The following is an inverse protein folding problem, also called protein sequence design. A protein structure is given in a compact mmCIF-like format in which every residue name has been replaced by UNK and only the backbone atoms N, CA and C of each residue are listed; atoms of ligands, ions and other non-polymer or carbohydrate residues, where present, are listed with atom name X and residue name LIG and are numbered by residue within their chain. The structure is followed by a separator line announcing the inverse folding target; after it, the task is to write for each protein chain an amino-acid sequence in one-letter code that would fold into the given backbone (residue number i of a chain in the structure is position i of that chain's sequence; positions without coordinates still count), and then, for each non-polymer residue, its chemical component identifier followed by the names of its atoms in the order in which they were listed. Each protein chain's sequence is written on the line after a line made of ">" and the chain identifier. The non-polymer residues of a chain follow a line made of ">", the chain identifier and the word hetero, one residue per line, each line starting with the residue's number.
data_IF_911707932075
#
_entry.id   IF_911707932075
#
_cell.length_a   1.000
_cell.length_b   1.000
_cell.length_c   1.000
_cell.angle_alpha   90.00
_cell.angle_beta   90.00
_cell.angle_gamma   90.00
#
_symmetry.space_group_name_H-M   'P 1'
#
loop_
_entity.id
_entity.type
_entity.pdbx_description
1 polymer ?
#
# COMPACT_ATOMS: atom_id res chain seq x y z
N UNK A 1 -10.14 58.23 -11.67
CA UNK A 1 -10.03 57.34 -13.06
C UNK A 1 -8.34 57.19 -13.26
N UNK A 2 -7.70 56.19 -12.25
CA UNK A 2 -6.50 55.48 -12.82
C UNK A 2 -6.13 54.87 -11.70
N UNK A 3 -6.96 53.44 -11.59
CA UNK A 3 -6.37 52.67 -10.03
C UNK A 3 -7.02 50.70 -10.45
N UNK A 4 -7.62 50.64 -12.16
CA UNK A 4 -8.51 49.54 -12.41
C UNK A 4 -7.51 49.20 -13.21
N UNK A 5 -6.49 49.49 -14.35
CA UNK A 5 -5.33 49.21 -15.11
C UNK A 5 -4.41 48.17 -14.63
N UNK A 6 -3.99 48.32 -13.61
CA UNK A 6 -3.01 47.64 -13.00
C UNK A 6 -3.31 46.11 -12.33
N UNK A 7 -4.48 46.15 -11.82
CA UNK A 7 -5.23 44.67 -11.75
C UNK A 7 -5.21 43.68 -12.51
N UNK A 8 -5.59 43.74 -13.56
CA UNK A 8 -5.87 43.07 -14.86
C UNK A 8 -4.67 42.14 -15.43
N UNK A 9 -3.47 42.62 -15.24
CA UNK A 9 -1.83 42.51 -15.89
C UNK A 9 -1.55 41.24 -14.75
N UNK A 10 -1.44 41.21 -13.64
CA UNK A 10 -1.13 40.28 -12.44
C UNK A 10 -1.65 39.14 -12.90
N UNK A 11 -3.29 39.08 -13.66
CA UNK A 11 -4.04 37.74 -13.11
C UNK A 11 -3.88 36.87 -14.43
N UNK A 12 -2.77 37.07 -15.63
CA UNK A 12 -2.59 36.88 -16.56
C UNK A 12 -1.55 35.63 -16.19
N UNK A 13 -0.54 35.81 -15.45
CA UNK A 13 0.41 35.11 -15.17
C UNK A 13 0.08 33.71 -14.58
N UNK A 14 -0.83 33.59 -13.81
CA UNK A 14 -0.99 32.47 -12.83
C UNK A 14 -1.49 30.71 -13.74
N UNK A 15 -2.01 31.07 -15.02
CA UNK A 15 -2.51 29.80 -15.38
C UNK A 15 -1.76 29.27 -16.43
N UNK A 16 -0.54 29.78 -16.72
CA UNK A 16 0.75 28.65 -17.07
C UNK A 16 1.17 27.35 -16.84
N UNK A 17 1.51 27.47 -15.39
CA UNK A 17 1.85 26.52 -14.83
C UNK A 17 1.35 24.91 -14.57
N UNK A 18 0.42 24.50 -15.41
CA UNK A 18 0.18 23.42 -15.68
C UNK A 18 -0.24 22.67 -16.95
N UNK A 19 1.39 22.39 -17.40
CA UNK A 19 1.20 21.07 -18.25
C UNK A 19 1.73 19.76 -17.78
N UNK A 20 0.67 19.21 -17.19
CA UNK A 20 0.69 17.87 -16.78
C UNK A 20 0.74 17.37 -18.27
N UNK A 21 1.71 16.34 -18.45
CA UNK A 21 2.33 15.67 -19.92
C UNK A 21 1.25 14.47 -19.42
N UNK A 22 0.83 14.57 -20.66
CA UNK A 22 -0.45 13.22 -20.02
C UNK A 22 -0.13 12.10 -21.15
N UNK A 23 1.52 12.26 -21.34
CA UNK A 23 2.09 11.31 -22.26
C UNK A 23 3.52 10.55 -20.79
N UNK A 24 3.46 10.77 -19.72
CA UNK A 24 4.86 10.41 -18.70
C UNK A 24 4.27 9.12 -18.32
N UNK A 25 4.08 7.65 -18.61
CA UNK A 25 3.20 6.50 -18.59
C UNK A 25 5.20 6.58 -17.83
N UNK A 26 4.43 6.70 -16.17
CA UNK A 26 5.02 5.94 -14.92
C UNK A 26 5.28 4.78 -15.24
N UNK A 27 6.52 4.04 -16.13
CA UNK A 27 6.99 2.62 -16.19
C UNK A 27 7.67 2.45 -14.66
N UNK A 28 6.34 2.26 -13.70
CA UNK A 28 7.02 1.44 -12.59
C UNK A 28 7.51 0.41 -12.91
N UNK A 29 8.83 0.37 -13.03
CA UNK A 29 9.51 -0.34 -12.91
C UNK A 29 9.91 -1.29 -11.95
N UNK A 30 9.45 -2.88 -12.31
CA UNK A 30 9.20 -3.58 -11.68
C UNK A 30 10.28 -3.75 -9.98
N UNK A 31 10.07 -3.14 -8.79
CA UNK A 31 11.36 -2.98 -7.87
C UNK A 31 11.77 -4.74 -7.74
N UNK A 32 13.05 -5.34 -8.19
CA UNK A 32 13.94 -6.36 -7.55
C UNK A 32 14.00 -6.34 -6.14
N UNK A 33 12.94 -5.77 -5.20
CA UNK A 33 12.70 -5.57 -4.07
C UNK A 33 12.91 -6.91 -3.09
N UNK A 34 12.60 -6.88 -2.45
CA UNK A 34 12.19 -8.16 -1.34
C UNK A 34 10.78 -8.47 -0.93
N UNK A 35 10.36 -9.26 -1.78
CA UNK A 35 8.90 -9.71 -1.36
C UNK A 35 8.41 -9.56 0.09
N UNK A 36 7.25 -9.55 0.28
CA UNK A 36 6.60 -9.49 1.45
C UNK A 36 7.05 -10.56 2.47
N UNK A 37 7.04 -11.95 1.56
CA UNK A 37 7.89 -13.35 2.00
C UNK A 37 9.17 -13.33 2.42
N UNK A 38 9.77 -12.27 2.14
CA UNK A 38 11.42 -12.23 2.13
C UNK A 38 11.67 -11.67 3.29
N UNK A 39 11.20 -10.43 4.00
CA UNK A 39 11.08 -9.64 4.88
C UNK A 39 10.24 -10.09 6.44
N UNK A 40 9.00 -10.19 6.38
CA UNK A 40 7.87 -10.76 7.00
C UNK A 40 8.16 -12.21 8.08
N UNK A 41 7.83 -12.23 8.65
CA UNK A 41 7.58 -13.74 9.40
C UNK A 41 5.83 -14.22 10.11
N UNK A 42 5.28 -14.94 10.31
CA UNK A 42 4.09 -15.04 10.49
C UNK A 42 4.32 -14.98 12.15
N UNK A 43 3.48 -15.05 12.61
CA UNK A 43 3.49 -14.75 14.13
C UNK A 43 2.57 -15.69 14.77
N UNK A 44 2.58 -16.87 15.55
CA UNK A 44 1.32 -17.62 15.87
C UNK A 44 1.24 -17.49 17.73
N UNK A 45 -0.05 -17.00 18.05
CA UNK A 45 -0.32 -16.71 19.56
C UNK A 45 -1.09 -17.73 20.05
N UNK A 46 -1.07 -17.97 21.43
CA UNK A 46 -1.55 -19.09 22.46
C UNK A 46 -2.96 -18.31 22.35
N UNK A 47 -4.03 -18.73 23.11
CA UNK A 47 -5.34 -17.81 23.51
C UNK A 47 -5.26 -17.41 24.04
N UNK A 48 -4.42 -17.89 25.40
CA UNK A 48 -3.94 -16.61 26.53
C UNK A 48 -3.03 -15.37 26.33
N UNK A 49 -2.54 -15.76 25.06
CA UNK A 49 -1.38 -14.59 25.04
C UNK A 49 -2.76 -13.93 23.61
N UNK A 50 -3.39 -14.30 23.52
CA UNK A 50 -4.48 -13.53 22.37
C UNK A 50 -5.45 -12.69 23.35
N UNK A 51 -5.81 -12.99 24.48
CA UNK A 51 -6.80 -12.53 25.70
C UNK A 51 -5.85 -11.56 26.11
N UNK A 52 -4.31 -11.71 26.53
CA UNK A 52 -3.84 -10.82 27.20
C UNK A 52 -3.62 -9.37 26.04
N UNK A 53 -3.16 -9.45 25.17
CA UNK A 53 -3.01 -9.00 23.91
C UNK A 53 -4.25 -7.72 23.66
N UNK A 54 -4.99 -8.61 23.56
CA UNK A 54 -6.50 -7.70 22.72
C UNK A 54 -6.71 -6.72 23.95
N UNK A 55 -6.71 -7.04 25.81
CA UNK A 55 -6.45 -6.46 27.04
C UNK A 55 -6.03 -5.01 26.84
N UNK A 56 -4.34 -5.39 26.64
CA UNK A 56 -3.41 -4.79 26.68
C UNK A 56 -2.76 -3.77 25.33
N UNK A 57 -3.03 -4.61 24.61
CA UNK A 57 -1.89 -4.03 22.94
C UNK A 57 -2.96 -4.43 21.89
N UNK A 58 -4.76 -3.46 21.93
CA UNK A 58 -5.33 -3.94 20.73
C UNK A 58 -4.74 -3.97 19.32
N UNK A 59 -4.14 -2.18 19.16
CA UNK A 59 -4.07 -1.95 17.93
C UNK A 59 -2.59 -2.57 17.42
N UNK A 60 -1.53 -3.68 18.22
CA UNK A 60 -0.85 -4.56 18.07
C UNK A 60 -1.26 -5.62 17.56
N UNK A 61 -2.55 -6.09 18.30
CA UNK A 61 -3.08 -7.36 17.71
C UNK A 61 -3.40 -7.00 16.28
N UNK A 62 -4.09 -6.06 15.98
CA UNK A 62 -4.46 -5.82 14.61
C UNK A 62 -3.59 -5.50 13.88
N UNK A 63 -2.05 -5.19 14.34
CA UNK A 63 -1.35 -5.10 12.86
C UNK A 63 -0.81 -6.99 12.89
N UNK A 64 -0.29 -7.72 13.98
CA UNK A 64 -0.19 -9.21 13.85
C UNK A 64 -1.29 -9.91 12.80
N UNK A 65 -2.71 -9.39 13.59
CA UNK A 65 -3.35 -10.02 12.69
C UNK A 65 -3.23 -9.94 10.69
N UNK A 66 -2.87 -8.68 10.57
CA UNK A 66 -2.98 -8.10 9.05
C UNK A 66 -2.03 -8.65 8.49
N UNK A 67 -0.84 -8.77 9.24
CA UNK A 67 1.04 -9.57 8.69
C UNK A 67 0.49 -10.90 8.30
N UNK A 68 -0.19 -11.48 9.42
CA UNK A 68 -0.41 -13.13 9.43
C UNK A 68 -0.93 -12.90 8.09
N UNK A 69 -2.46 -12.68 8.30
CA UNK A 69 -3.11 -12.53 6.91
C UNK A 69 -3.00 -12.34 5.60
N UNK A 70 -1.91 -11.42 5.48
CA UNK A 70 -1.43 -11.25 4.23
C UNK A 70 -0.52 -12.38 4.15
N UNK A 71 0.74 -12.76 5.01
CA UNK A 71 1.73 -14.34 4.78
C UNK A 71 1.11 -15.30 4.37
N UNK A 72 -0.49 -15.60 4.64
CA UNK A 72 -1.17 -16.95 4.86
C UNK A 72 -1.75 -16.67 3.14
N UNK A 73 -2.03 -15.53 2.31
CA UNK A 73 -2.06 -15.27 1.37
C UNK A 73 -0.89 -14.88 0.40
N UNK A 74 0.11 -14.62 0.81
CA UNK A 74 0.99 -14.38 -0.26
C UNK A 74 2.50 -15.61 0.15
N UNK A 75 2.02 -16.23 0.89
CA UNK A 75 3.75 -16.75 1.70
C UNK A 75 3.23 -18.34 1.68
N UNK A 76 1.75 -18.37 2.35
CA UNK A 76 1.52 -19.55 2.42
C UNK A 76 1.44 -20.41 0.98
N UNK A 77 2.11 -21.41 0.37
CA UNK A 77 2.34 -22.64 -0.69
C UNK A 77 0.73 -23.45 -0.09
N UNK A 78 -0.12 -22.57 -0.75
CA UNK A 78 -1.31 -23.27 -1.34
C UNK A 78 -0.78 -25.13 -1.48
N UNK A 79 -1.72 -25.76 -0.64
CA UNK A 79 -1.45 -27.23 -1.51
C UNK A 79 -0.83 -27.41 -2.97
N UNK A 80 0.19 -27.48 -3.30
CA UNK A 80 0.42 -27.79 -5.39
C UNK A 80 -0.45 -28.46 -5.61
N UNK A 81 -1.49 -29.23 -4.79
CA UNK A 81 -2.26 -30.59 -5.51
C UNK A 81 -3.37 -30.65 -5.35
N UNK A 82 -4.34 -29.84 -6.32
CA UNK A 82 -5.41 -30.44 -6.31
C UNK A 82 -5.95 -30.43 -7.38
N UNK A 83 -5.58 -31.22 -8.14
CA UNK A 83 -6.35 -32.47 -9.32
C UNK A 83 -6.92 -31.55 -10.59
N UNK A 84 -6.00 -31.18 -11.19
CA UNK A 84 -6.29 -31.23 -12.90
C UNK A 84 -4.90 -31.34 -13.84
N UNK A 85 -4.71 -32.80 -13.21
CA UNK A 85 -3.27 -33.87 -14.13
C UNK A 85 -4.11 -35.35 -13.67
N UNK A 86 -5.23 -35.71 -14.10
CA UNK A 86 -5.86 -36.96 -14.59
C UNK A 86 -7.30 -37.25 -15.06
N UNK A 87 -7.03 -36.63 -16.50
CA UNK A 87 -7.78 -37.31 -17.65
C UNK A 87 -7.05 -36.81 -18.56
#
# INVERSE_FOLDING_TARGET
>A
MRLTSCLTLICGMCLTTGCADPARKLELVPTEGPLFCDVEQPRRFTREELEVRSDRWPENLRLDIKTNTTWDRECAPEIQQHSITER
#
